data_IF_786330024001
#
_entry.id   IF_786330024001
#
_cell.length_a   1.000
_cell.length_b   1.000
_cell.length_c   1.000
_cell.angle_alpha   90.00
_cell.angle_beta   90.00
_cell.angle_gamma   90.00
#
_symmetry.space_group_name_H-M   'P 1'
#
loop_
_entity.id
_entity.type
_entity.pdbx_description
1 polymer ?
#
# COMPACT_ATOMS: atom_id res chain seq x y z
N UNK A 1 1.80 4.38 -43.52
CA UNK A 1 2.16 5.08 -42.22
C UNK A 1 2.55 6.22 -42.51
N UNK A 2 1.94 7.17 -41.97
CA UNK A 2 1.65 8.44 -42.00
C UNK A 2 3.18 9.14 -41.01
N UNK A 3 4.18 10.15 -41.41
CA UNK A 3 4.94 10.40 -40.67
C UNK A 3 4.64 10.59 -39.15
N UNK A 4 3.51 11.15 -39.18
CA UNK A 4 3.30 11.46 -37.52
C UNK A 4 3.32 10.19 -36.69
N UNK A 5 3.29 8.93 -37.27
CA UNK A 5 3.27 7.82 -36.60
C UNK A 5 4.63 7.18 -36.54
N UNK A 6 5.24 7.56 -37.84
CA UNK A 6 6.59 6.91 -37.43
C UNK A 6 7.77 7.89 -36.53
N UNK A 7 7.83 9.33 -36.44
CA UNK A 7 7.75 10.00 -35.12
C UNK A 7 7.15 9.61 -33.94
N UNK A 8 6.54 9.36 -33.33
CA UNK A 8 5.75 8.71 -32.33
C UNK A 8 6.35 7.87 -31.70
N UNK A 9 6.83 6.67 -32.82
CA UNK A 9 7.13 5.26 -32.66
C UNK A 9 8.81 5.13 -32.55
N UNK A 10 9.54 6.47 -32.99
CA UNK A 10 10.72 6.78 -32.74
C UNK A 10 10.64 7.58 -31.42
N UNK A 11 10.34 8.33 -31.24
CA UNK A 11 10.18 8.84 -29.77
C UNK A 11 9.88 7.63 -28.70
N UNK A 12 9.09 6.77 -28.92
CA UNK A 12 8.68 5.57 -28.10
C UNK A 12 9.80 4.95 -27.89
N UNK A 13 10.23 4.56 -28.65
CA UNK A 13 11.59 3.44 -28.92
C UNK A 13 12.72 4.32 -27.98
N UNK A 14 13.05 5.43 -28.31
CA UNK A 14 14.11 5.94 -27.23
C UNK A 14 14.06 6.26 -26.13
N UNK A 15 12.47 6.67 -25.60
CA UNK A 15 12.06 6.69 -24.04
C UNK A 15 12.58 5.25 -23.35
N UNK A 16 12.05 4.05 -24.19
CA UNK A 16 12.26 2.81 -23.78
C UNK A 16 13.53 2.30 -23.64
N UNK A 17 14.45 3.02 -24.48
CA UNK A 17 15.99 2.69 -24.35
C UNK A 17 16.42 3.05 -23.32
N UNK A 18 16.16 4.95 -23.45
CA UNK A 18 16.80 5.11 -22.20
C UNK A 18 16.19 4.59 -20.62
N UNK A 19 14.69 4.48 -20.66
CA UNK A 19 14.03 3.60 -19.53
C UNK A 19 15.03 2.00 -18.88
N UNK A 20 15.48 1.22 -19.81
CA UNK A 20 15.96 0.46 -19.95
C UNK A 20 17.31 0.59 -19.25
N UNK A 21 17.79 1.89 -19.67
CA UNK A 21 19.73 1.49 -19.19
C UNK A 21 19.73 2.17 -17.77
N UNK A 22 18.16 2.88 -17.57
CA UNK A 22 18.18 3.20 -15.84
C UNK A 22 17.89 2.25 -14.81
N UNK A 23 16.91 0.90 -15.83
CA UNK A 23 16.95 -0.50 -15.40
C UNK A 23 18.08 -1.03 -15.17
N UNK A 24 19.14 -1.07 -15.68
CA UNK A 24 20.24 -1.75 -15.26
C UNK A 24 21.29 -0.77 -14.82
N UNK A 25 21.21 -0.09 -13.56
CA UNK A 25 21.43 0.52 -12.70
C UNK A 25 21.72 -0.18 -11.47
N UNK A 26 22.49 -0.78 -10.61
CA UNK A 26 22.65 -1.28 -9.35
C UNK A 26 21.58 -0.59 -8.52
N UNK A 27 21.56 0.81 -8.05
CA UNK A 27 20.49 0.95 -7.51
C UNK A 27 19.05 0.66 -7.40
N UNK A 28 18.89 0.80 -8.70
CA UNK A 28 17.22 0.13 -9.19
C UNK A 28 17.11 -0.93 -9.03
N UNK A 29 18.41 -1.88 -9.35
CA UNK A 29 17.93 -3.55 -9.76
C UNK A 29 17.83 -3.69 -7.97
N UNK A 30 18.49 -3.21 -6.58
CA UNK A 30 18.71 -3.15 -5.42
C UNK A 30 17.82 -2.88 -4.87
N UNK A 31 17.05 -1.57 -5.23
CA UNK A 31 15.37 -1.10 -4.71
C UNK A 31 14.12 -1.84 -4.98
N UNK A 32 14.04 -2.40 -6.20
CA UNK A 32 13.04 -3.43 -7.02
C UNK A 32 13.69 -4.89 -6.51
N UNK A 33 14.61 -5.23 -6.39
CA UNK A 33 15.03 -6.45 -5.65
C UNK A 33 14.27 -6.87 -4.23
N UNK A 34 14.92 -5.45 -3.60
CA UNK A 34 14.23 -5.21 -2.01
C UNK A 34 12.54 -5.19 -2.03
N UNK A 35 11.62 -4.96 -2.83
CA UNK A 35 10.50 -4.49 -2.98
C UNK A 35 9.66 -6.43 -3.39
N UNK A 36 9.84 -6.31 -4.34
CA UNK A 36 10.34 -8.12 -4.67
C UNK A 36 10.12 -8.74 -3.43
N UNK A 37 11.31 -9.26 -2.97
CA UNK A 37 11.53 -9.92 -1.95
C UNK A 37 10.36 -9.63 -0.65
N UNK A 38 9.87 -8.60 -0.69
CA UNK A 38 9.06 -8.21 0.22
C UNK A 38 7.63 -8.15 -0.24
N UNK A 39 7.12 -9.08 -1.46
CA UNK A 39 5.72 -9.13 -2.10
C UNK A 39 5.61 -7.71 -2.27
N UNK A 40 5.79 -6.67 -2.08
CA UNK A 40 5.41 -5.63 -2.35
C UNK A 40 5.04 -4.81 -3.94
N UNK A 41 5.81 -5.81 -4.95
CA UNK A 41 5.55 -5.45 -6.42
C UNK A 41 6.17 -6.91 -6.73
N UNK A 42 5.57 -6.73 -7.76
CA UNK A 42 6.07 -7.88 -9.45
C UNK A 42 6.62 -7.17 -10.20
N UNK A 43 7.54 -8.10 -10.42
CA UNK A 43 8.33 -7.38 -11.80
C UNK A 43 8.57 -8.34 -13.03
N UNK A 44 8.59 -7.96 -14.12
CA UNK A 44 9.27 -9.21 -15.41
C UNK A 44 10.38 -8.62 -15.75
N UNK A 45 11.50 -7.92 -14.76
CA UNK A 45 12.33 -7.10 -15.79
C UNK A 45 13.17 -8.59 -14.94
N UNK A 46 13.97 -9.82 -15.97
CA UNK A 46 14.65 -10.44 -15.58
C UNK A 46 16.17 -10.09 -14.99
N UNK A 47 16.68 -11.17 -13.93
CA UNK A 47 17.78 -11.07 -13.44
C UNK A 47 17.75 -9.99 -12.44
N UNK A 48 16.43 -9.52 -11.70
CA UNK A 48 16.97 -8.49 -10.17
C UNK A 48 16.96 -9.50 -9.73
N UNK A 49 18.03 -9.48 -8.59
CA UNK A 49 18.66 -10.31 -7.34
C UNK A 49 17.26 -9.90 -6.24
N UNK A 50 17.12 -11.30 -5.56
CA UNK A 50 15.97 -10.18 -4.30
C UNK A 50 17.12 -9.87 -3.81
N UNK A 51 16.84 -8.53 -2.58
CA UNK A 51 17.76 -7.83 -1.95
C UNK A 51 16.80 -7.91 -0.60
N UNK A 52 17.92 -8.94 0.43
CA UNK A 52 17.29 -8.39 1.51
C UNK A 52 17.72 -7.33 2.50
N UNK A 53 18.63 -6.76 2.42
CA UNK A 53 19.06 -6.01 3.45
C UNK A 53 18.01 -4.25 2.91
N UNK A 54 18.16 -3.79 4.14
CA UNK A 54 17.38 -2.34 3.58
C UNK A 54 18.07 -1.42 2.52
N UNK A 55 17.36 -0.52 1.75
CA UNK A 55 17.85 0.07 1.12
C UNK A 55 17.54 1.78 1.33
N UNK A 56 18.93 2.53 1.04
CA UNK A 56 18.73 3.91 1.04
C UNK A 56 17.66 4.73 1.25
N UNK A 57 16.97 5.66 1.24
CA UNK A 57 15.54 6.41 1.05
C UNK A 57 16.03 6.91 -0.14
N UNK A 58 17.14 7.46 -0.38
CA UNK A 58 17.62 8.58 -1.71
C UNK A 58 17.48 7.38 -3.05
N UNK A 59 18.25 5.87 -2.65
CA UNK A 59 18.15 5.21 -3.07
C UNK A 59 16.77 4.73 -4.39
N UNK A 60 15.76 4.78 -3.28
CA UNK A 60 14.41 4.23 -3.72
C UNK A 60 13.63 5.84 -3.82
N UNK A 61 13.87 6.71 -3.77
CA UNK A 61 13.31 8.01 -4.39
C UNK A 61 13.49 8.11 -5.53
N UNK A 62 14.61 7.48 -5.99
CA UNK A 62 15.23 7.48 -7.23
C UNK A 62 14.80 6.79 -7.92
N UNK A 63 14.86 5.46 -7.49
CA UNK A 63 14.03 4.35 -8.19
C UNK A 63 12.92 4.28 -9.07
N UNK A 64 12.11 5.28 -7.53
CA UNK A 64 10.83 5.66 -8.07
C UNK A 64 10.46 6.85 -9.32
N UNK A 65 12.02 7.81 -9.44
CA UNK A 65 11.58 8.22 -10.92
C UNK A 65 12.04 7.29 -12.65
N UNK A 66 11.98 5.63 -11.95
CA UNK A 66 12.44 4.96 -13.29
C UNK A 66 11.09 3.95 -13.20
N UNK A 67 10.67 3.59 -12.33
CA UNK A 67 9.73 3.04 -11.61
C UNK A 67 8.46 3.50 -10.83
N UNK A 68 7.47 4.21 -11.60
CA UNK A 68 6.27 5.24 -11.07
C UNK A 68 5.91 4.39 -9.49
N UNK A 69 5.70 3.15 -9.66
CA UNK A 69 4.91 2.33 -8.87
C UNK A 69 5.39 2.35 -7.15
N UNK A 70 6.99 2.23 -7.47
CA UNK A 70 8.05 2.13 -6.29
C UNK A 70 8.13 3.78 -5.45
N UNK A 71 7.03 5.00 -6.25
CA UNK A 71 7.14 6.06 -5.84
C UNK A 71 5.74 6.49 -5.40
N UNK A 72 4.40 5.94 -5.46
CA UNK A 72 3.25 5.53 -5.12
C UNK A 72 3.24 4.44 -3.62
N UNK A 73 4.29 3.41 -3.73
CA UNK A 73 3.98 2.37 -2.77
C UNK A 73 5.13 3.10 -1.65
N UNK A 74 6.22 4.34 -2.05
CA UNK A 74 6.75 4.26 -0.79
C UNK A 74 6.20 5.30 0.59
N UNK A 75 5.11 6.35 0.29
CA UNK A 75 4.37 6.67 1.41
C UNK A 75 4.07 5.59 2.39
N UNK A 76 3.52 4.51 1.94
CA UNK A 76 3.21 3.39 2.80
C UNK A 76 4.14 2.73 3.48
N UNK A 77 5.26 2.02 2.67
CA UNK A 77 6.51 1.90 3.05
C UNK A 77 7.29 2.39 4.57
N UNK A 78 7.24 3.62 4.19
CA UNK A 78 7.81 4.67 5.02
C UNK A 78 7.15 4.65 6.66
N UNK A 79 5.55 4.52 6.46
CA UNK A 79 4.83 4.27 7.78
C UNK A 79 4.60 3.00 8.11
N UNK A 80 4.69 1.97 7.22
CA UNK A 80 4.12 0.87 7.88
C UNK A 80 4.84 -0.02 7.72
N UNK A 81 6.24 -0.60 7.02
CA UNK A 81 7.60 -1.06 7.12
C UNK A 81 8.66 -0.25 6.43
N UNK A 82 8.74 0.95 7.78
CA UNK A 82 10.31 1.95 7.52
C UNK A 82 11.41 0.50 7.76
N UNK A 83 11.80 -0.21 8.36
CA UNK A 83 12.59 -1.09 8.45
C UNK A 83 13.50 -1.92 7.31
N UNK A 84 12.56 -1.76 5.70
CA UNK A 84 12.66 -1.84 4.42
C UNK A 84 13.85 -0.90 4.08
N UNK A 85 13.63 0.48 4.45
CA UNK A 85 14.97 1.70 4.19
C UNK A 85 15.82 1.83 4.84
N UNK A 86 16.76 2.17 5.12
CA UNK A 86 17.66 3.13 5.61
C UNK A 86 17.42 4.35 5.68
N UNK A 87 17.21 5.29 6.49
CA UNK A 87 16.32 6.52 6.52
C UNK A 87 17.42 7.01 7.44
N UNK A 88 17.77 8.53 7.05
CA UNK A 88 18.83 9.28 6.75
C UNK A 88 18.36 10.20 8.51
N UNK A 89 19.42 10.72 9.32
CA UNK A 89 19.20 11.19 10.63
C UNK A 89 18.03 12.35 10.11
N UNK A 90 18.30 13.12 9.09
CA UNK A 90 17.19 13.97 8.73
C UNK A 90 16.88 13.62 7.64
N UNK A 91 15.19 14.07 7.68
CA UNK A 91 13.97 13.54 6.35
C UNK A 91 14.14 14.50 5.44
N UNK A 92 13.86 14.52 4.16
CA UNK A 92 13.76 15.42 3.68
C UNK A 92 12.07 16.03 3.73
N UNK A 93 11.96 17.58 3.83
CA UNK A 93 10.57 18.08 4.24
C UNK A 93 9.33 17.68 3.57
N UNK A 94 9.25 16.88 2.44
CA UNK A 94 8.22 16.18 1.91
C UNK A 94 7.89 14.89 2.32
N UNK A 95 8.97 13.76 2.38
CA UNK A 95 8.68 12.70 3.23
C UNK A 95 8.13 12.85 4.45
N UNK A 96 9.08 13.59 5.19
CA UNK A 96 8.32 14.29 6.82
C UNK A 96 7.32 14.27 6.72
N UNK A 97 6.78 15.51 5.90
CA UNK A 97 5.37 15.69 5.91
C UNK A 97 4.02 14.82 5.58
N UNK A 98 4.28 13.98 4.20
CA UNK A 98 3.82 12.74 4.13
C UNK A 98 3.68 11.82 4.74
N UNK A 99 4.76 11.68 5.79
CA UNK A 99 4.78 10.27 6.61
C UNK A 99 4.16 11.00 8.39
N UNK A 100 3.83 12.31 8.31
CA UNK A 100 3.51 12.72 9.60
C UNK A 100 1.82 12.76 9.13
N UNK A 101 1.31 13.29 7.87
CA UNK A 101 -0.29 13.21 7.81
C UNK A 101 -0.53 12.32 7.68
N UNK A 102 -0.05 11.01 7.30
CA UNK A 102 -0.56 9.43 6.95
C UNK A 102 -0.69 8.86 8.79
N UNK A 103 0.67 8.99 9.40
CA UNK A 103 0.42 8.56 10.99
C UNK A 103 -0.55 9.54 11.85
N UNK A 104 -0.81 10.93 11.49
CA UNK A 104 -1.96 11.66 11.90
C UNK A 104 -3.11 11.35 11.62
N UNK A 105 -3.50 10.92 10.82
CA UNK A 105 -4.89 11.55 9.36
C UNK A 105 -5.02 12.24 9.26
N UNK A 106 -4.07 13.11 9.00
CA UNK A 106 -4.02 14.82 8.25
C UNK A 106 -4.53 14.23 6.83
N UNK A 107 -5.22 15.71 6.05
CA UNK A 107 -4.85 15.50 4.91
C UNK A 107 -3.64 15.61 4.61
N UNK A 108 -3.50 14.36 3.23
CA UNK A 108 -1.77 14.20 2.75
C UNK A 108 -1.62 14.61 1.57
N UNK A 109 -0.24 15.45 1.56
CA UNK A 109 -0.02 16.29 0.20
C UNK A 109 0.03 15.33 -0.89
N UNK A 110 0.59 15.78 -1.60
CA UNK A 110 0.89 15.16 -3.33
C UNK A 110 2.56 15.07 -2.52
N UNK A 111 2.82 13.52 -2.66
CA UNK A 111 4.25 13.18 -2.67
C UNK A 111 5.35 13.24 -4.20
N UNK A 112 6.22 13.93 -4.43
CA UNK A 112 6.84 14.05 -5.32
C UNK A 112 6.05 13.78 -6.85
N UNK A 113 5.12 14.69 -7.22
CA UNK A 113 4.03 14.46 -8.34
C UNK A 113 2.94 13.20 -8.58
N UNK A 114 3.53 12.40 -7.24
CA UNK A 114 2.33 11.43 -7.17
C UNK A 114 0.98 12.37 -5.99
N UNK A 115 -0.68 11.78 -6.82
CA UNK A 115 -1.70 12.52 -5.86
C UNK A 115 -2.09 11.38 -4.45
N UNK A 116 -2.39 12.27 -3.78
CA UNK A 116 -2.74 11.54 -2.13
C UNK A 116 -3.78 9.78 -2.81
N UNK A 117 -4.76 9.98 -3.86
CA UNK A 117 -5.62 9.23 -4.10
C UNK A 117 -4.72 7.92 -4.54
N UNK A 118 -3.87 7.91 -5.09
CA UNK A 118 -2.73 6.84 -5.43
C UNK A 118 -1.97 6.08 -4.42
N UNK A 119 -1.22 6.92 -3.73
CA UNK A 119 -0.65 6.48 -2.69
C UNK A 119 -1.50 5.87 -1.17
N UNK A 120 -2.40 6.16 -1.18
CA UNK A 120 -3.41 6.52 0.10
C UNK A 120 -3.65 4.73 0.46
N UNK A 121 -4.36 3.83 -1.12
CA UNK A 121 -4.73 2.88 -0.83
C UNK A 121 -3.72 2.00 -0.24
N UNK A 122 -2.45 2.00 -0.65
CA UNK A 122 -1.50 0.93 -0.31
C UNK A 122 -1.01 1.00 1.41
N UNK A 123 -1.19 2.19 1.55
CA UNK A 123 -1.34 2.67 3.39
C UNK A 123 -2.11 1.76 4.11
N UNK A 124 -3.33 1.13 3.65
CA UNK A 124 -4.31 0.06 3.72
C UNK A 124 -3.53 -1.23 3.31
N UNK A 125 -3.47 -1.66 2.29
CA UNK A 125 -2.73 -2.67 1.82
C UNK A 125 -0.81 -3.37 2.85
N UNK A 126 -0.22 -2.27 2.11
CA UNK A 126 1.42 -2.92 3.11
C UNK A 126 1.46 -3.38 4.37
N UNK A 127 0.64 -2.86 5.15
CA UNK A 127 0.56 -3.23 6.75
C UNK A 127 -0.60 -4.33 7.04
N UNK A 128 -1.18 -4.89 6.21
CA UNK A 128 -1.78 -6.08 6.14
C UNK A 128 -1.78 -7.19 5.67
N UNK A 129 -0.66 -7.78 5.91
CA UNK A 129 -0.30 -9.69 5.78
C UNK A 129 -1.58 -10.29 6.42
N UNK A 130 -2.53 -10.39 5.80
CA UNK A 130 -4.17 -11.88 6.73
C UNK A 130 -5.38 -10.81 7.69
N UNK A 131 -4.87 -9.28 8.11
CA UNK A 131 -5.98 -8.79 9.06
C UNK A 131 -6.66 -7.64 8.11
N UNK A 132 -7.82 -7.63 7.82
CA UNK A 132 -8.45 -6.74 7.22
C UNK A 132 -8.51 -5.51 8.21
N UNK A 133 -9.15 -4.13 7.67
CA UNK A 133 -9.18 -2.96 8.70
C UNK A 133 -10.46 -3.39 9.68
N UNK A 134 -9.70 -2.79 11.17
CA UNK A 134 -10.16 -2.51 11.62
C UNK A 134 -11.23 -1.55 11.36
N UNK A 135 -12.07 -1.28 10.65
CA UNK A 135 -13.08 -0.61 10.32
C UNK A 135 -13.65 -0.12 11.76
N UNK A 136 -13.57 1.16 11.92
CA UNK A 136 -14.40 1.44 13.28
C UNK A 136 -15.65 2.13 12.68
N UNK A 137 -16.57 1.17 12.05
CA UNK A 137 -18.00 1.99 12.10
C UNK A 137 -18.16 1.66 13.23
N UNK A 138 -18.99 3.03 13.80
CA UNK A 138 -19.84 3.00 14.94
C UNK A 138 -21.36 2.95 14.59
N UNK A 139 -21.56 1.84 14.84
CA UNK A 139 -22.85 1.61 14.62
C UNK A 139 -23.83 2.24 16.22
N UNK A 140 -25.07 2.91 15.45
CA UNK A 140 -25.92 3.48 15.80
C UNK A 140 -26.64 2.60 16.52
N UNK A 141 -26.55 2.15 17.39
CA UNK A 141 -27.70 0.79 18.20
C UNK A 141 -28.94 1.49 19.03
N UNK A 142 -30.34 1.42 18.80
CA UNK A 142 -31.07 1.67 19.36
C UNK A 142 -31.06 0.78 20.92
N UNK A 143 -31.93 1.48 22.16
CA UNK A 143 -31.76 0.83 23.38
C UNK A 143 -32.26 -0.45 23.69
N UNK A 144 -33.01 -0.73 22.74
CA UNK A 144 -33.58 -1.35 22.02
C UNK A 144 -32.74 -3.06 21.90
N UNK A 145 -31.69 -2.30 20.44
CA UNK A 145 -30.88 -3.03 20.09
C UNK A 145 -30.27 -4.01 20.90
N UNK A 146 -29.82 -3.14 21.75
CA UNK A 146 -28.24 -3.19 22.81
C UNK A 146 -29.23 -4.08 24.11
N UNK A 147 -30.57 -4.23 24.31
CA UNK A 147 -31.17 -5.32 24.79
C UNK A 147 -31.46 -6.55 24.09
N UNK A 148 -31.35 -6.47 22.94
CA UNK A 148 -31.23 -7.67 22.36
C UNK A 148 -30.48 -8.64 22.27
N UNK A 149 -29.05 -7.56 22.22
CA UNK A 149 -27.65 -8.32 22.29
C UNK A 149 -27.28 -8.49 23.41
N UNK A 150 -27.70 -8.24 24.33
CA UNK A 150 -27.51 -8.67 25.62
C UNK A 150 -28.27 -10.04 25.98
N UNK A 151 -29.37 -9.92 25.98
CA UNK A 151 -30.23 -11.34 25.75
C UNK A 151 -29.96 -12.44 25.06
N UNK A 152 -29.32 -12.40 23.78
CA UNK A 152 -28.36 -13.16 22.55
C UNK A 152 -27.01 -13.46 23.44
N UNK A 153 -26.47 -12.48 23.77
CA UNK A 153 -25.05 -13.10 24.52
C UNK A 153 -25.43 -14.28 25.76
N UNK A 154 -26.28 -13.79 26.72
CA UNK A 154 -26.83 -15.02 27.83
C UNK A 154 -27.19 -16.17 27.06
N UNK A 155 -28.14 -16.20 25.94
CA UNK A 155 -28.48 -17.51 25.62
C UNK A 155 -27.79 -18.17 24.84
N UNK A 156 -26.43 -17.46 24.11
CA UNK A 156 -25.18 -18.28 23.45
C UNK A 156 -24.31 -18.73 24.38
N UNK A 157 -23.24 -19.36 23.88
CA UNK A 157 -21.82 -19.49 24.38
C UNK A 157 -20.87 -18.34 23.88
N UNK A 158 -21.27 -17.39 23.86
CA UNK A 158 -20.27 -16.17 23.07
C UNK A 158 -19.90 -15.94 24.48
N UNK A 159 -18.46 -15.61 24.54
CA UNK A 159 -18.00 -14.69 25.68
C UNK A 159 -18.11 -12.82 25.50
N UNK A 160 -18.33 -12.41 23.95
CA UNK A 160 -18.53 -11.20 24.11
C UNK A 160 -19.63 -10.70 23.16
N UNK A 161 -20.28 -9.29 22.90
CA UNK A 161 -20.88 -8.75 22.11
C UNK A 161 -20.51 -8.77 20.37
N UNK A 162 -19.26 -8.69 19.96
CA UNK A 162 -18.68 -9.16 19.30
C UNK A 162 -18.79 -10.24 18.75
N UNK A 163 -18.54 -11.41 19.46
CA UNK A 163 -18.91 -12.82 18.83
C UNK A 163 -20.43 -12.99 19.23
N UNK A 164 -21.39 -12.17 19.46
CA UNK A 164 -22.88 -12.74 19.09
C UNK A 164 -23.04 -12.12 17.92
N UNK A 165 -22.51 -10.94 17.58
CA UNK A 165 -22.89 -10.65 16.33
C UNK A 165 -22.53 -10.83 15.29
N UNK A 166 -21.15 -11.55 15.52
CA UNK A 166 -20.15 -12.85 14.19
C UNK A 166 -20.92 -13.52 14.06
N UNK A 167 -21.45 -14.26 15.25
CA UNK A 167 -22.57 -15.71 14.87
C UNK A 167 -23.94 -15.49 14.29
N UNK A 168 -24.58 -14.13 14.76
CA UNK A 168 -25.54 -13.92 14.04
C UNK A 168 -25.53 -13.87 12.25
N UNK A 169 -24.30 -12.99 11.80
CA UNK A 169 -23.77 -12.13 10.91
C UNK A 169 -23.58 -14.11 9.46
N UNK A 170 -22.95 -14.96 10.95
CA UNK A 170 -22.78 -16.40 9.76
C UNK A 170 -23.70 -16.97 9.42
N UNK A 171 -24.56 -16.96 10.74
CA UNK A 171 -25.80 -17.45 10.47
C UNK A 171 -26.80 -16.86 9.55
N UNK A 172 -26.89 -15.65 9.30
CA UNK A 172 -27.91 -14.67 7.97
C UNK A 172 -27.08 -15.42 6.61
N UNK A 173 -25.95 -15.37 6.39
CA UNK A 173 -25.08 -15.83 5.30
C UNK A 173 -25.24 -17.18 4.82
N UNK A 174 -25.15 -18.17 5.91
CA UNK A 174 -25.87 -19.58 5.74
C UNK A 174 -26.85 -19.68 5.12
N UNK A 175 -27.84 -18.87 5.80
CA UNK A 175 -29.93 -19.21 5.42
C UNK A 175 -29.94 -18.07 4.15
N UNK A 176 -29.15 -17.67 3.37
CA UNK A 176 -29.77 -17.18 2.18
C UNK A 176 -29.49 -17.77 0.80
N UNK A 177 -31.09 -18.27 0.78
CA UNK A 177 -31.38 -18.62 -0.76
C UNK A 177 -30.44 -18.35 -1.78
N UNK A 178 -30.36 -19.23 -2.77
CA UNK A 178 -29.35 -18.41 -3.88
C UNK A 178 -30.64 -17.73 -5.10
#
# INVERSE_FOLDING_TARGET
MTRAQDDLQARARKRYQALRRKQRDPRFRKVMGRFVAEGLLATTIEGIPLHEKPVPLEEALWAGTVEPRIMELLPAVLVKKPRLLRLPKELPDDVAAVMYAIRHGKPAPSFRGVAPDRYLPWVTEVGRKGKSPSVLKSFRFKHEDVLRLSRLRRSLPARSDTEVIRMALELLEGTSPA
#
